data_IF_014380338287
#
_entry.id   IF_014380338287
#
_cell.length_a   1.000
_cell.length_b   1.000
_cell.length_c   1.000
_cell.angle_alpha   90.00
_cell.angle_beta   90.00
_cell.angle_gamma   90.00
#
_symmetry.space_group_name_H-M   'P 1'
#
loop_
_entity.id
_entity.type
_entity.pdbx_description
1 polymer ?
#
# COMPACT_ATOMS: atom_id res chain seq x y z
N UNK A 1 21.51 9.16 -63.32
CA UNK A 1 22.21 8.89 -61.88
C UNK A 1 20.77 9.17 -60.63
N UNK A 2 19.67 8.67 -60.30
CA UNK A 2 18.91 9.34 -59.03
C UNK A 2 19.61 8.80 -57.98
N UNK A 3 19.87 9.76 -57.35
CA UNK A 3 20.27 9.81 -55.95
C UNK A 3 19.37 9.34 -55.20
N UNK A 4 18.59 8.01 -54.65
CA UNK A 4 17.72 7.75 -53.08
C UNK A 4 18.72 7.97 -52.16
N UNK A 5 18.58 9.58 -52.22
CA UNK A 5 18.28 9.28 -50.55
C UNK A 5 17.41 8.95 -49.39
N UNK A 6 17.50 8.40 -48.30
CA UNK A 6 16.53 7.77 -47.56
C UNK A 6 16.14 9.01 -46.86
N UNK A 7 15.37 9.88 -46.72
CA UNK A 7 14.43 10.72 -45.67
C UNK A 7 14.30 9.73 -44.51
N UNK A 8 15.02 10.36 -43.50
CA UNK A 8 14.64 10.13 -42.19
C UNK A 8 13.41 10.56 -41.39
N UNK A 9 12.31 9.96 -42.15
CA UNK A 9 11.03 9.86 -41.42
C UNK A 9 11.26 10.23 -39.97
N UNK A 10 11.54 11.53 -39.62
CA UNK A 10 11.37 11.65 -37.94
C UNK A 10 10.18 10.95 -37.27
N UNK A 11 10.54 9.81 -36.57
CA UNK A 11 9.57 8.98 -36.12
C UNK A 11 8.38 10.14 -35.57
N UNK A 12 7.37 9.93 -35.66
CA UNK A 12 6.29 10.79 -35.63
C UNK A 12 5.63 10.20 -34.16
N UNK A 13 6.37 10.49 -33.04
CA UNK A 13 6.03 10.27 -31.90
C UNK A 13 4.49 10.51 -31.78
N UNK A 14 3.99 9.52 -31.38
CA UNK A 14 2.11 9.23 -31.51
C UNK A 14 1.37 9.82 -29.78
N UNK A 15 1.92 11.16 -30.09
CA UNK A 15 1.52 11.72 -28.81
C UNK A 15 0.93 13.72 -30.27
N UNK A 16 0.17 13.43 -31.09
CA UNK A 16 -0.61 14.68 -31.60
C UNK A 16 -0.71 15.88 -30.76
N UNK A 17 -0.55 16.78 -30.98
CA UNK A 17 -0.83 18.15 -29.85
C UNK A 17 -1.99 18.62 -30.75
N UNK A 18 -2.45 17.89 -31.61
CA UNK A 18 -3.50 18.77 -31.69
C UNK A 18 -4.80 18.15 -31.10
N UNK A 19 -5.39 18.60 -29.90
CA UNK A 19 -6.72 18.59 -29.21
C UNK A 19 -7.91 18.43 -29.97
N UNK A 20 -8.46 17.57 -30.20
CA UNK A 20 -9.89 17.44 -30.69
C UNK A 20 -10.54 18.18 -30.48
N UNK A 21 -11.62 19.30 -31.19
CA UNK A 21 -12.33 20.19 -30.80
C UNK A 21 -12.73 20.54 -29.54
N UNK A 22 -13.17 18.95 -28.83
CA UNK A 22 -14.18 19.10 -27.65
C UNK A 22 -13.75 18.27 -26.53
N UNK A 23 -12.55 17.81 -26.23
CA UNK A 23 -12.00 17.26 -24.73
C UNK A 23 -12.41 18.21 -23.44
N UNK A 24 -13.02 18.04 -22.62
CA UNK A 24 -13.01 18.94 -21.14
C UNK A 24 -12.45 18.20 -20.25
N UNK A 25 -12.26 19.33 -19.52
CA UNK A 25 -11.17 18.91 -18.16
C UNK A 25 -12.43 17.81 -17.31
N UNK A 26 -11.56 16.45 -16.80
CA UNK A 26 -12.30 15.76 -16.15
C UNK A 26 -12.46 16.04 -14.83
N UNK A 27 -11.84 17.02 -14.28
CA UNK A 27 -11.81 17.73 -13.21
C UNK A 27 -12.90 18.46 -12.97
N UNK A 28 -13.01 19.70 -13.83
CA UNK A 28 -14.03 21.18 -13.41
C UNK A 28 -14.89 21.30 -15.02
N UNK A 29 -14.80 20.17 -15.95
CA UNK A 29 -15.89 20.19 -16.89
C UNK A 29 -15.37 21.39 -17.98
N UNK A 30 -14.40 22.14 -17.95
CA UNK A 30 -14.05 23.51 -19.11
C UNK A 30 -13.57 22.48 -20.06
N UNK A 31 -14.10 23.37 -21.28
CA UNK A 31 -13.52 22.88 -22.30
C UNK A 31 -11.96 23.61 -22.89
N UNK A 32 -11.19 22.50 -22.91
CA UNK A 32 -9.49 22.74 -23.28
C UNK A 32 -9.44 23.11 -25.23
N UNK A 33 -8.69 24.26 -24.58
CA UNK A 33 -8.59 25.16 -26.11
C UNK A 33 -7.06 25.25 -26.28
N UNK A 34 -5.98 25.03 -25.91
CA UNK A 34 -4.70 25.44 -26.61
C UNK A 34 -3.68 24.45 -25.50
N UNK A 35 -3.71 24.78 -24.22
CA UNK A 35 -2.48 24.10 -23.49
C UNK A 35 -3.28 23.02 -22.46
N UNK A 36 -3.56 21.82 -22.11
CA UNK A 36 -3.50 21.29 -21.60
C UNK A 36 -2.16 20.39 -20.32
N UNK A 37 -2.91 19.57 -19.41
CA UNK A 37 -2.15 18.18 -19.16
C UNK A 37 -3.12 17.45 -19.24
N UNK A 38 -1.99 16.33 -18.58
CA UNK A 38 -2.43 14.95 -18.71
C UNK A 38 -2.25 14.33 -17.37
N UNK A 39 -3.53 13.92 -16.48
CA UNK A 39 -2.94 12.94 -15.49
C UNK A 39 -3.40 11.70 -16.09
N UNK A 40 -2.50 10.94 -15.91
CA UNK A 40 -2.58 9.53 -15.63
C UNK A 40 -3.15 8.94 -17.31
N UNK A 41 -3.11 10.17 -18.10
CA UNK A 41 -3.46 9.76 -19.27
C UNK A 41 -5.07 10.68 -19.73
N UNK A 42 -5.62 11.27 -19.05
CA UNK A 42 -7.30 11.69 -18.95
C UNK A 42 -6.76 13.34 -18.94
N UNK A 43 -6.98 14.32 -19.65
CA UNK A 43 -7.08 15.51 -19.92
C UNK A 43 -7.57 16.61 -18.83
N UNK A 44 -6.79 17.34 -18.71
CA UNK A 44 -7.23 18.36 -17.15
C UNK A 44 -6.58 19.92 -17.91
N UNK A 45 -7.07 20.84 -16.97
CA UNK A 45 -6.97 21.92 -17.40
C UNK A 45 -5.54 22.60 -16.76
N UNK A 46 -5.37 23.36 -16.94
CA UNK A 46 -3.61 24.08 -15.97
C UNK A 46 -3.95 24.77 -14.73
N UNK A 47 -4.80 25.21 -14.38
CA UNK A 47 -5.48 25.32 -13.22
C UNK A 47 -5.95 24.31 -11.92
N UNK A 48 -5.95 23.56 -12.69
CA UNK A 48 -6.38 21.92 -12.22
C UNK A 48 -5.31 21.02 -11.88
N UNK A 49 -4.05 21.29 -12.57
CA UNK A 49 -2.80 20.69 -12.89
C UNK A 49 -2.01 21.41 -11.49
N UNK A 50 -2.56 23.02 -11.74
CA UNK A 50 -1.25 23.66 -10.50
C UNK A 50 -2.36 23.39 -9.38
N UNK A 51 -3.18 22.97 -9.03
CA UNK A 51 -4.38 22.62 -7.76
C UNK A 51 -3.37 21.30 -7.30
N UNK A 52 -2.78 20.22 -8.55
CA UNK A 52 -3.01 18.92 -8.11
C UNK A 52 -1.57 19.26 -7.80
N UNK A 53 -0.15 20.09 -8.23
CA UNK A 53 0.54 19.75 -7.64
C UNK A 53 1.06 20.99 -6.76
N UNK A 54 0.48 21.85 -6.01
CA UNK A 54 0.52 22.66 -4.96
C UNK A 54 -0.82 22.29 -3.83
N UNK A 55 -0.99 20.77 -4.06
CA UNK A 55 -1.45 20.21 -2.71
C UNK A 55 -0.93 20.56 -1.60
N UNK A 56 -1.22 21.04 -0.50
CA UNK A 56 -0.31 21.36 0.31
C UNK A 56 -0.28 19.93 1.65
N UNK A 57 1.31 20.26 1.94
CA UNK A 57 1.89 18.88 2.39
C UNK A 57 1.51 18.83 4.01
N UNK A 58 0.37 19.43 4.51
CA UNK A 58 -0.46 19.68 5.71
C UNK A 58 -1.41 18.65 5.38
N UNK A 59 -2.17 18.77 4.62
CA UNK A 59 -2.92 17.46 4.03
C UNK A 59 -2.35 16.44 4.16
N UNK A 60 -1.00 15.82 3.97
CA UNK A 60 -0.56 14.82 3.34
C UNK A 60 -0.47 14.10 4.91
N UNK A 61 0.39 14.94 5.80
CA UNK A 61 0.31 14.40 7.21
C UNK A 61 -1.30 13.78 7.60
N UNK A 62 -2.31 14.98 7.66
CA UNK A 62 -3.33 14.26 8.35
C UNK A 62 -3.94 12.97 7.22
N UNK A 63 -3.47 12.56 5.83
CA UNK A 63 -4.32 11.20 5.61
C UNK A 63 -3.48 10.48 5.88
N UNK A 64 -2.16 10.76 5.91
CA UNK A 64 -1.35 9.64 6.88
C UNK A 64 -1.37 8.96 7.99
N UNK A 65 -1.70 10.19 8.95
CA UNK A 65 -2.29 9.54 10.04
C UNK A 65 -3.44 8.36 10.28
N UNK A 66 -4.79 9.25 9.69
CA UNK A 66 -6.17 8.11 9.12
C UNK A 66 -5.09 7.12 8.90
N UNK A 67 -4.32 7.13 7.66
CA UNK A 67 -4.09 5.74 7.08
C UNK A 67 -3.74 4.67 8.21
N UNK A 68 -2.54 5.29 9.14
CA UNK A 68 -1.89 4.86 10.01
C UNK A 68 -3.23 3.93 10.94
N UNK A 69 -4.26 5.04 11.84
CA UNK A 69 -5.48 4.51 12.37
C UNK A 69 -6.35 3.27 11.89
N UNK A 70 -6.18 3.59 10.50
CA UNK A 70 -7.42 2.71 9.80
C UNK A 70 -6.60 1.23 9.43
N UNK A 71 -5.18 1.28 9.57
CA UNK A 71 -4.22 0.39 9.44
C UNK A 71 -4.25 -0.62 10.58
N UNK A 72 -3.89 0.05 11.78
CA UNK A 72 -4.36 -0.12 13.46
C UNK A 72 -5.72 -1.35 13.56
N UNK A 73 -6.87 -0.57 13.45
CA UNK A 73 -7.88 -1.42 13.34
C UNK A 73 -8.33 -2.65 12.34
N UNK A 74 -7.29 -2.25 11.25
CA UNK A 74 -7.48 -3.29 10.19
C UNK A 74 -6.59 -5.14 10.74
N UNK A 75 -5.50 -4.36 11.64
CA UNK A 75 -4.48 -5.52 11.88
C UNK A 75 -5.46 -6.14 13.23
N UNK A 76 -5.81 -5.30 14.11
CA UNK A 76 -6.47 -6.19 15.19
C UNK A 76 -7.56 -7.11 14.97
N UNK A 77 -8.19 -6.62 14.06
CA UNK A 77 -9.32 -7.37 13.16
C UNK A 77 -8.59 -8.43 12.76
N UNK A 78 -7.43 -8.03 11.50
CA UNK A 78 -6.51 -9.18 10.80
C UNK A 78 -6.01 -10.62 12.07
N UNK A 79 -5.81 -10.19 13.02
CA UNK A 79 -5.23 -10.57 14.38
C UNK A 79 -6.28 -11.82 14.98
N UNK A 80 -6.93 -10.98 15.44
CA UNK A 80 -8.10 -11.92 15.86
C UNK A 80 -8.77 -12.92 14.52
N UNK A 81 -8.87 -12.57 13.46
CA UNK A 81 -9.23 -13.46 12.55
C UNK A 81 -8.47 -14.59 12.40
N UNK A 82 -7.35 -14.24 12.59
CA UNK A 82 -6.39 -15.39 12.66
C UNK A 82 -6.00 -16.01 13.66
N UNK A 83 -5.93 -15.60 15.05
CA UNK A 83 -6.48 -16.66 16.27
C UNK A 83 -7.68 -17.45 16.24
N UNK A 84 -8.55 -17.25 15.33
CA UNK A 84 -10.18 -17.50 15.44
C UNK A 84 -10.07 -18.65 14.06
N UNK A 85 -9.16 -18.82 13.42
CA UNK A 85 -9.33 -20.01 11.99
C UNK A 85 -8.41 -20.99 12.54
N UNK A 86 -6.94 -20.35 13.14
CA UNK A 86 -5.77 -21.16 14.22
C UNK A 86 -6.50 -21.95 15.04
N UNK A 87 -7.51 -21.67 15.81
CA UNK A 87 -7.93 -22.40 17.19
C UNK A 87 -9.37 -23.61 16.32
N UNK A 88 -10.18 -22.81 15.49
CA UNK A 88 -11.11 -23.72 14.92
C UNK A 88 -11.07 -24.51 13.72
N UNK A 89 -10.03 -24.53 12.86
CA UNK A 89 -9.69 -25.30 11.68
C UNK A 89 -7.87 -26.09 12.01
N UNK A 90 -7.42 -25.53 12.84
CA UNK A 90 -6.04 -25.97 12.83
C UNK A 90 -4.87 -26.37 11.39
N UNK A 91 -5.77 -25.72 10.61
CA UNK A 91 -4.87 -25.21 9.19
C UNK A 91 -4.33 -24.34 9.75
N UNK A 92 -2.35 -24.99 8.78
CA UNK A 92 -1.23 -23.75 8.96
C UNK A 92 -1.30 -22.51 8.63
N UNK A 93 -0.99 -21.43 9.23
CA UNK A 93 -0.28 -19.93 9.35
C UNK A 93 -0.38 -19.09 8.13
N UNK A 94 -0.27 -19.99 6.77
CA UNK A 94 0.09 -19.48 5.68
C UNK A 94 -0.75 -18.68 5.42
N UNK A 95 -2.21 -19.25 4.75
CA UNK A 95 -3.08 -18.34 3.73
C UNK A 95 -3.95 -17.50 4.66
N UNK A 96 -3.30 -17.20 6.08
CA UNK A 96 -4.46 -16.14 7.00
C UNK A 96 -3.64 -15.17 6.99
N UNK A 97 -2.23 -15.21 6.70
CA UNK A 97 -1.20 -13.74 6.76
C UNK A 97 -1.12 -13.07 5.78
N UNK A 98 -2.21 -14.18 4.16
CA UNK A 98 -2.25 -13.30 3.15
C UNK A 98 -3.75 -12.20 3.17
N UNK A 99 -4.46 -12.82 3.64
CA UNK A 99 -5.60 -12.16 3.95
C UNK A 99 -5.40 -11.20 5.47
N UNK A 100 -4.75 -10.97 6.42
CA UNK A 100 -4.39 -10.03 7.12
C UNK A 100 -3.32 -9.24 6.27
N UNK A 101 -2.62 -9.05 5.51
CA UNK A 101 -1.50 -8.22 4.82
C UNK A 101 -2.85 -7.44 3.97
N UNK A 102 -3.43 -7.88 3.05
CA UNK A 102 -4.46 -7.69 2.11
C UNK A 102 -5.46 -6.47 3.39
N UNK A 103 -5.96 -7.06 4.13
CA UNK A 103 -6.80 -6.33 5.41
C UNK A 103 -6.42 -4.66 5.88
N UNK A 104 -4.69 -5.23 6.15
CA UNK A 104 -4.41 -3.95 6.38
C UNK A 104 -3.74 -3.05 5.47
N UNK A 105 -3.33 -3.95 3.93
CA UNK A 105 -3.23 -2.53 2.98
C UNK A 105 -4.39 -1.93 2.63
N UNK A 106 -5.56 -2.57 2.50
CA UNK A 106 -7.33 -1.90 1.96
C UNK A 106 -7.43 -0.93 3.32
N UNK A 107 -7.47 -1.11 4.31
CA UNK A 107 -7.76 -0.20 5.70
C UNK A 107 -6.74 1.23 5.43
N UNK A 108 -5.50 0.73 5.17
CA UNK A 108 -4.63 2.06 5.38
C UNK A 108 -4.86 2.92 3.76
N UNK A 109 -5.24 2.25 3.20
CA UNK A 109 -5.16 3.00 1.48
C UNK A 109 -6.58 3.40 1.60
N UNK A 110 -7.81 3.15 1.93
CA UNK A 110 -9.33 3.47 2.76
C UNK A 110 -8.83 4.63 3.38
N UNK A 111 -8.62 4.60 4.64
CA UNK A 111 -8.18 5.95 5.40
C UNK A 111 -7.04 6.77 4.91
N UNK A 112 -6.53 7.08 4.16
CA UNK A 112 -5.68 7.41 3.17
C UNK A 112 -6.43 7.94 2.19
N UNK A 113 -8.06 8.24 1.81
CA UNK A 113 -8.41 8.92 0.57
C UNK A 113 -7.65 8.34 -0.65
N UNK A 114 -7.16 6.94 -0.69
CA UNK A 114 -6.52 6.62 -1.83
C UNK A 114 -5.17 7.16 -2.22
N UNK A 115 -4.88 8.05 -1.60
CA UNK A 115 -3.36 8.00 -1.38
C UNK A 115 -2.06 7.23 -1.09
N UNK A 116 -1.06 7.14 -1.79
CA UNK A 116 -0.20 5.91 -1.45
C UNK A 116 1.11 6.49 -1.29
N UNK A 117 2.07 6.05 -1.61
CA UNK A 117 3.58 5.95 -1.68
C UNK A 117 4.69 5.06 -0.17
N UNK A 118 5.67 5.75 -0.58
CA UNK A 118 6.71 5.23 0.26
C UNK A 118 7.00 4.90 1.29
N UNK A 119 6.23 5.97 2.02
CA UNK A 119 6.03 6.17 3.68
C UNK A 119 5.10 5.10 3.70
N UNK A 120 3.85 4.99 3.38
CA UNK A 120 2.21 4.24 3.03
C UNK A 120 2.95 3.02 3.35
N UNK A 121 3.55 2.46 2.22
CA UNK A 121 4.22 0.74 2.08
C UNK A 121 5.16 0.61 2.87
N UNK A 122 6.02 1.49 3.32
CA UNK A 122 6.92 0.95 4.84
C UNK A 122 5.97 0.70 5.80
N UNK A 123 4.97 1.96 6.20
CA UNK A 123 4.26 1.79 7.28
C UNK A 123 3.39 0.55 6.95
N UNK A 124 3.26 -0.03 5.96
CA UNK A 124 2.44 -1.21 5.52
C UNK A 124 2.69 -2.56 6.26
N UNK A 125 4.13 -2.66 5.89
CA UNK A 125 5.04 -3.60 5.82
C UNK A 125 5.40 -3.72 7.46
N UNK A 126 5.74 -2.99 7.72
CA UNK A 126 5.59 -2.53 9.48
C UNK A 126 4.53 -3.26 10.71
N UNK A 127 3.62 -2.50 9.81
CA UNK A 127 2.35 -2.71 10.66
C UNK A 127 2.02 -4.27 10.31
N UNK A 128 2.05 -4.94 9.05
CA UNK A 128 1.90 -6.21 8.47
C UNK A 128 2.75 -7.45 9.97
N UNK A 129 3.89 -7.31 9.91
CA UNK A 129 4.83 -7.74 10.40
C UNK A 129 4.77 -7.29 11.72
N UNK A 130 4.35 -6.66 12.45
CA UNK A 130 3.89 -6.69 13.84
C UNK A 130 2.65 -7.42 14.23
N UNK A 131 1.45 -7.17 13.56
CA UNK A 131 0.37 -7.90 13.39
C UNK A 131 0.61 -9.38 13.60
N UNK A 132 1.43 -10.13 12.39
CA UNK A 132 1.16 -11.19 12.30
C UNK A 132 2.02 -11.95 13.54
N UNK A 133 3.52 -11.09 14.29
CA UNK A 133 3.95 -11.45 15.30
C UNK A 133 3.29 -11.39 16.37
N UNK A 134 2.25 -10.51 16.59
CA UNK A 134 1.12 -10.43 17.84
C UNK A 134 0.40 -11.44 18.08
N UNK A 135 -0.13 -11.84 16.85
CA UNK A 135 -1.05 -13.02 16.85
C UNK A 135 -0.66 -14.16 17.51
N UNK A 136 0.23 -14.68 17.12
CA UNK A 136 0.91 -16.05 18.13
C UNK A 136 1.28 -15.38 19.57
N UNK A 137 0.97 -14.14 19.94
CA UNK A 137 1.55 -13.68 21.22
C UNK A 137 -0.14 -14.33 21.90
N UNK A 138 -1.28 -13.74 20.81
CA UNK A 138 -2.57 -13.90 21.49
C UNK A 138 -3.02 -15.06 21.78
N UNK A 139 -2.70 -16.24 21.04
CA UNK A 139 -2.85 -17.46 20.65
C UNK A 139 -2.54 -18.14 22.29
N UNK A 140 -1.27 -17.58 22.40
CA UNK A 140 0.00 -18.46 23.87
C UNK A 140 -1.04 -17.60 24.96
N UNK A 141 -1.18 -16.49 24.92
CA UNK A 141 -2.18 -15.78 26.28
C UNK A 141 -3.42 -16.96 26.45
N UNK A 142 -4.38 -16.86 25.66
CA UNK A 142 -5.46 -17.43 25.40
C UNK A 142 -5.64 -18.98 25.76
N UNK A 143 -4.39 -19.53 25.48
CA UNK A 143 -4.13 -20.89 25.93
C UNK A 143 -3.87 -20.97 27.41
N UNK A 144 -2.86 -19.89 27.69
CA UNK A 144 -2.49 -19.69 29.39
C UNK A 144 -3.46 -19.30 30.35
N UNK A 145 -4.60 -18.36 29.76
CA UNK A 145 -5.63 -17.77 30.47
C UNK A 145 -6.70 -19.36 31.05
N UNK A 146 -6.85 -20.11 30.08
CA UNK A 146 -7.66 -21.48 29.86
C UNK A 146 -6.93 -22.06 31.57
N UNK A 147 -5.51 -22.25 31.72
CA UNK A 147 -4.41 -22.84 32.73
C UNK A 147 -4.91 -22.08 34.04
N UNK A 148 -4.29 -20.56 33.85
CA UNK A 148 -4.39 -19.97 35.43
C UNK A 148 -4.71 -18.55 34.96
N UNK A 149 -5.62 -18.47 35.69
CA UNK A 149 -6.59 -17.09 35.58
C UNK A 149 -6.07 -16.08 36.30
N UNK A 150 -4.79 -16.40 37.41
CA UNK A 150 -4.11 -15.13 38.53
C UNK A 150 -3.10 -14.39 37.34
N UNK A 151 -3.19 -15.07 36.03
CA UNK A 151 -2.05 -14.22 35.44
C UNK A 151 -2.59 -12.95 34.67
N UNK A 152 -3.86 -12.77 35.49
CA UNK A 152 -4.56 -11.22 34.64
C UNK A 152 -3.83 -9.72 35.06
N UNK A 153 -3.18 -9.43 36.02
CA UNK A 153 -2.25 -8.44 36.28
C UNK A 153 -0.98 -8.44 36.27
N UNK A 154 -0.12 -9.15 35.95
CA UNK A 154 1.20 -9.29 35.96
C UNK A 154 1.95 -9.28 34.33
N UNK A 155 1.19 -8.26 33.78
CA UNK A 155 1.33 -7.45 32.49
C UNK A 155 2.34 -6.27 32.64
N UNK A 156 3.53 -6.47 33.12
CA UNK A 156 4.69 -6.40 33.09
C UNK A 156 5.39 -6.04 32.17
N UNK A 157 6.10 -4.47 31.88
CA UNK A 157 6.23 -3.62 30.92
C UNK A 157 7.28 -4.60 30.45
N UNK A 158 8.39 -5.58 31.17
CA UNK A 158 9.30 -6.17 30.78
C UNK A 158 8.88 -7.46 29.91
N UNK A 159 8.13 -8.25 30.59
CA UNK A 159 7.25 -9.38 30.01
C UNK A 159 6.67 -9.09 28.44
N UNK A 160 5.90 -7.88 28.26
CA UNK A 160 5.73 -7.54 27.01
C UNK A 160 6.93 -7.15 26.23
N UNK A 161 7.73 -6.45 26.19
CA UNK A 161 9.31 -6.77 25.70
C UNK A 161 9.79 -7.68 25.68
N UNK A 162 10.10 -8.86 26.62
CA UNK A 162 10.43 -10.04 26.46
C UNK A 162 9.90 -10.79 25.21
N UNK A 163 8.36 -11.21 25.63
CA UNK A 163 7.69 -11.42 24.21
C UNK A 163 7.75 -10.48 22.86
N UNK A 164 7.52 -9.63 22.72
CA UNK A 164 8.51 -8.84 21.72
C UNK A 164 9.14 -9.09 21.27
N UNK A 165 10.45 -9.37 22.04
CA UNK A 165 11.83 -9.65 21.71
C UNK A 165 11.40 -11.21 20.81
N UNK A 166 10.82 -12.21 21.60
CA UNK A 166 10.79 -13.63 20.96
C UNK A 166 9.59 -13.53 20.23
N UNK A 167 8.50 -13.03 20.21
CA UNK A 167 7.15 -13.01 19.31
C UNK A 167 7.42 -12.55 17.91
N UNK A 168 8.36 -11.46 17.65
CA UNK A 168 9.40 -11.16 16.39
C UNK A 168 10.13 -12.19 15.67
N UNK A 169 10.66 -12.97 16.50
CA UNK A 169 11.60 -13.92 16.07
C UNK A 169 10.54 -15.63 16.28
N UNK A 170 9.28 -15.40 16.02
CA UNK A 170 8.69 -16.49 16.42
C UNK A 170 8.34 -17.13 14.78
N UNK A 171 8.42 -16.57 13.55
CA UNK A 171 8.23 -16.82 12.48
C UNK A 171 9.54 -17.17 11.80
N UNK A 172 10.52 -16.86 12.82
CA UNK A 172 11.81 -17.59 12.21
C UNK A 172 11.99 -18.49 13.04
N UNK A 173 11.88 -18.83 14.25
CA UNK A 173 11.90 -20.31 15.41
C UNK A 173 11.45 -21.11 14.69
N UNK A 174 10.05 -21.10 14.25
CA UNK A 174 9.10 -21.98 13.12
C UNK A 174 9.75 -22.72 12.34
N UNK A 175 11.06 -21.67 11.44
CA UNK A 175 12.56 -22.29 10.33
C UNK A 175 13.27 -23.44 11.04
N UNK A 176 13.14 -23.66 12.18
CA UNK A 176 14.11 -24.52 12.65
C UNK A 176 13.26 -26.05 12.58
N UNK A 177 11.73 -26.29 12.43
CA UNK A 177 11.01 -26.94 12.44
C UNK A 177 11.14 -27.92 10.46
N UNK A 178 11.77 -27.39 9.88
CA UNK A 178 11.53 -27.77 8.63
C UNK A 178 11.29 -26.87 7.84
N UNK A 179 10.72 -28.22 6.44
CA UNK A 179 10.29 -27.38 5.56
C UNK A 179 8.88 -26.34 5.30
N UNK A 180 8.27 -26.59 6.33
CA UNK A 180 6.71 -25.89 6.95
C UNK A 180 7.56 -24.70 7.17
N UNK A 181 8.36 -24.84 8.12
CA UNK A 181 8.81 -23.47 8.56
C UNK A 181 9.18 -22.05 7.15
N UNK A 182 9.77 -22.73 6.29
CA UNK A 182 10.42 -22.25 4.69
C UNK A 182 9.43 -21.40 4.34
N UNK A 183 7.68 -22.43 4.06
CA UNK A 183 6.78 -22.22 3.60
C UNK A 183 5.91 -21.37 4.16
N UNK A 184 5.84 -20.86 5.21
CA UNK A 184 5.14 -20.01 6.83
C UNK A 184 6.27 -18.40 6.16
N UNK A 185 7.25 -18.60 6.07
CA UNK A 185 8.53 -17.31 5.50
C UNK A 185 7.97 -16.96 4.67
N UNK A 186 7.79 -17.97 3.35
CA UNK A 186 7.62 -16.98 2.16
C UNK A 186 6.16 -17.06 2.31
N UNK A 187 5.16 -17.41 3.14
CA UNK A 187 3.90 -16.77 2.65
C UNK A 187 3.97 -15.52 3.43
N UNK A 188 4.52 -15.31 4.72
CA UNK A 188 4.94 -13.91 5.17
C UNK A 188 5.11 -13.02 4.47
N UNK A 189 6.31 -13.32 3.84
CA UNK A 189 6.68 -12.65 2.59
C UNK A 189 5.82 -11.78 1.43
N UNK A 190 5.22 -12.88 0.93
CA UNK A 190 4.06 -12.72 0.03
C UNK A 190 2.78 -11.44 1.07
N UNK A 191 2.45 -11.84 1.86
CA UNK A 191 1.77 -10.77 3.00
C UNK A 191 1.82 -9.60 2.79
N UNK A 192 3.17 -9.48 3.29
CA UNK A 192 3.87 -8.10 3.51
C UNK A 192 4.13 -7.94 1.73
N UNK A 193 4.49 -8.24 1.15
CA UNK A 193 4.74 -7.64 0.04
C UNK A 193 3.10 -7.04 -0.96
N UNK A 194 2.33 -8.04 -0.69
CA UNK A 194 0.34 -7.59 -0.68
C UNK A 194 0.36 -6.25 -0.32
N UNK A 195 0.70 -6.44 1.16
CA UNK A 195 0.44 -4.97 1.87
C UNK A 195 1.04 -3.93 1.26
N UNK A 196 2.31 -3.94 0.77
CA UNK A 196 3.58 -3.25 0.41
C UNK A 196 2.92 -2.57 -1.35
N UNK A 197 2.16 -4.01 -2.34
CA UNK A 197 1.65 -3.71 -3.33
C UNK A 197 0.72 -2.33 -3.21
N UNK A 198 -0.37 -2.68 -2.25
CA UNK A 198 -1.65 -2.02 -2.28
C UNK A 198 -1.50 -0.72 -2.19
N UNK A 199 -0.66 -0.09 -0.99
CA UNK A 199 -0.34 1.02 -0.26
C UNK A 199 0.84 1.70 -1.46
N UNK A 200 1.02 1.17 -2.23
CA UNK A 200 2.29 1.91 -3.78
C UNK A 200 1.07 3.44 -4.08
N UNK A 201 2.03 4.44 -4.19
CA UNK A 201 1.00 5.61 -4.76
C UNK A 201 1.49 5.68 -5.85
N UNK A 202 -0.53 5.75 -6.26
CA UNK A 202 0.00 7.02 -7.38
C UNK A 202 -0.04 7.58 -8.03
N UNK A 203 1.48 8.01 -8.24
CA UNK A 203 1.98 9.36 -8.36
C UNK A 203 1.14 9.52 -9.66
N UNK A 204 0.35 10.23 -9.68
CA UNK A 204 -0.36 10.98 -10.50
C UNK A 204 0.69 11.74 -11.84
N UNK A 205 0.93 11.01 -12.85
CA UNK A 205 1.73 11.36 -13.58
C UNK A 205 1.13 12.84 -14.17
N UNK A 206 1.47 14.19 -13.90
CA UNK A 206 1.13 14.76 -14.67
C UNK A 206 2.20 15.32 -15.60
N UNK A 207 1.57 15.14 -16.96
CA UNK A 207 2.70 15.06 -18.69
C UNK A 207 1.91 16.46 -18.56
N UNK A 208 2.76 17.02 -19.51
CA UNK A 208 2.53 18.95 -20.01
C UNK A 208 3.25 19.46 -19.78
N UNK A 209 3.41 21.12 -20.27
CA UNK A 209 1.85 21.08 -20.95
C UNK A 209 2.04 20.30 -22.24
N UNK A 210 0.80 20.19 -23.17
CA UNK A 210 0.51 19.85 -24.61
C UNK A 210 -0.44 20.94 -25.28
N UNK A 211 0.15 20.87 -26.42
CA UNK A 211 -0.12 22.47 -27.61
C UNK A 211 0.50 23.86 -26.60
N UNK A 212 0.41 24.36 -27.84
CA UNK A 212 1.53 24.92 -27.91
C UNK A 212 2.71 25.00 -28.76
N UNK A 213 2.67 25.55 -29.87
CA UNK A 213 4.01 25.28 -31.28
C UNK A 213 5.08 26.16 -30.04
N UNK A 214 5.94 25.51 -29.51
CA UNK A 214 7.28 26.22 -29.56
C UNK A 214 7.96 27.14 -31.17
N UNK A 215 7.30 28.19 -30.88
CA UNK A 215 7.61 29.27 -32.24
C UNK A 215 8.87 29.82 -31.64
N UNK A 216 9.98 29.70 -31.44
CA UNK A 216 10.89 30.82 -32.10
C UNK A 216 11.38 31.67 -33.09
#
# INVERSE_FOLDING_TARGET
MSTNLPSFEKAEYGGGSQLPPTEQCVRCGQTLVERFFRMDGEPICEPCANMAVQAPAEGAYIAFSKAIAAGIVAAVVGSALYAAVEIGTGWTIGYVALAVGWLIGKGMKLGSEGRGGRRYQIAAAVLTYVSVSSASLIVILHATQKANPELHFAMSQRFAIFLLKYGLLSPFLELRDGVSGVIGLFILFIGIRTAWAMTAGSEYRITGPHGGAAQS
#
